data_IF_742752936081
#
_entry.id   IF_742752936081
#
_cell.length_a   1.000
_cell.length_b   1.000
_cell.length_c   1.000
_cell.angle_alpha   90.00
_cell.angle_beta   90.00
_cell.angle_gamma   90.00
#
_symmetry.space_group_name_H-M   'P 1'
#
loop_
_entity.id
_entity.type
_entity.pdbx_description
1 polymer ?
#
# COMPACT_ATOMS: atom_id res chain seq x y z
N UNK A 1 -2.60 -30.47 -6.89
CA UNK A 1 -1.42 -29.87 -6.14
C UNK A 1 -1.44 -28.37 -5.34
N UNK A 2 -2.55 -28.02 -4.75
CA UNK A 2 -2.90 -27.22 -4.44
C UNK A 2 -1.66 -26.24 -2.92
N UNK A 3 -1.38 -25.56 -3.12
CA UNK A 3 -0.32 -25.18 -1.73
C UNK A 3 -1.19 -24.72 -0.76
N UNK A 4 -1.46 -25.47 0.14
CA UNK A 4 -2.26 -25.38 1.58
C UNK A 4 -0.92 -23.90 1.60
N UNK A 5 -0.80 -22.24 1.33
CA UNK A 5 -0.48 -21.45 1.97
C UNK A 5 -1.06 -21.40 3.61
N UNK A 6 0.00 -22.01 4.18
CA UNK A 6 -0.21 -22.09 5.49
C UNK A 6 -0.27 -20.32 6.24
N UNK A 7 -1.14 -19.52 7.00
CA UNK A 7 -2.05 -18.58 6.93
C UNK A 7 -0.93 -17.76 7.22
N UNK A 8 -0.44 -16.90 6.01
CA UNK A 8 0.94 -15.95 6.12
C UNK A 8 0.36 -14.85 7.45
N UNK A 9 -0.83 -14.40 7.46
CA UNK A 9 -1.37 -13.42 8.55
C UNK A 9 -1.74 -14.09 9.73
N UNK A 10 -0.93 -14.12 10.90
CA UNK A 10 -1.26 -14.32 12.27
C UNK A 10 -2.01 -13.63 13.02
N UNK A 11 -2.09 -13.80 14.12
CA UNK A 11 -2.71 -13.03 14.93
C UNK A 11 -1.66 -11.46 15.52
N UNK A 12 -0.63 -12.10 15.73
CA UNK A 12 0.36 -11.24 15.53
C UNK A 12 1.02 -10.16 14.92
N UNK A 13 0.34 -10.43 13.71
CA UNK A 13 0.15 -9.61 12.61
C UNK A 13 -0.44 -8.33 12.00
N UNK A 14 -1.91 -8.76 13.45
CA UNK A 14 -3.02 -7.90 13.04
C UNK A 14 -3.21 -6.84 14.51
N UNK A 15 -1.99 -7.66 15.17
CA UNK A 15 -2.04 -6.49 16.42
C UNK A 15 -1.00 -5.60 16.27
N UNK A 16 -0.43 -5.09 14.99
CA UNK A 16 0.42 -3.89 15.37
C UNK A 16 0.02 -3.07 14.36
N UNK A 17 0.59 -1.62 14.50
CA UNK A 17 -0.18 -0.66 13.77
C UNK A 17 0.53 -0.37 12.17
N UNK A 18 -0.49 -0.10 11.58
CA UNK A 18 0.08 -0.17 9.95
C UNK A 18 -0.06 0.95 9.71
N UNK A 19 1.59 1.53 8.86
CA UNK A 19 1.33 2.59 8.09
C UNK A 19 1.63 2.58 6.69
N UNK A 20 1.49 4.02 6.49
CA UNK A 20 1.89 4.17 4.82
C UNK A 20 2.43 5.02 4.74
N UNK A 21 3.41 5.09 4.32
CA UNK A 21 4.33 5.85 3.61
C UNK A 21 4.35 6.18 2.37
N UNK A 22 3.94 7.53 1.95
CA UNK A 22 4.28 7.78 0.55
C UNK A 22 5.35 8.86 -0.17
N UNK A 23 6.31 8.57 -0.98
CA UNK A 23 7.47 8.98 -1.31
C UNK A 23 7.10 10.49 -2.19
N UNK A 24 8.17 11.26 -1.79
CA UNK A 24 7.93 12.47 -3.00
C UNK A 24 8.16 11.82 -4.74
N UNK A 25 7.81 11.71 -5.54
CA UNK A 25 8.70 11.48 -7.08
C UNK A 25 9.31 12.96 -7.73
N UNK A 26 9.91 12.79 -8.33
CA UNK A 26 10.82 14.13 -8.88
C UNK A 26 9.92 14.61 -9.94
N UNK A 27 10.09 16.40 -9.92
CA UNK A 27 9.51 17.06 -10.84
C UNK A 27 9.82 16.53 -12.01
N UNK A 28 10.08 16.18 -12.69
CA UNK A 28 9.84 15.35 -14.17
C UNK A 28 9.17 13.71 -13.99
N UNK A 29 9.41 13.13 -12.99
CA UNK A 29 8.34 12.27 -13.09
C UNK A 29 6.98 12.59 -12.50
N UNK A 30 6.61 13.58 -11.94
CA UNK A 30 5.22 14.03 -11.66
C UNK A 30 4.50 14.65 -12.99
N UNK A 31 5.28 14.99 -13.32
CA UNK A 31 5.28 15.90 -14.47
C UNK A 31 4.40 14.56 -15.67
N UNK A 32 5.51 13.36 -15.97
CA UNK A 32 5.04 12.94 -16.82
C UNK A 32 4.14 10.99 -16.67
N UNK A 33 4.06 11.51 -15.30
CA UNK A 33 3.45 9.97 -14.62
C UNK A 33 2.31 10.57 -13.05
N UNK A 34 1.47 11.63 -13.64
CA UNK A 34 0.54 12.18 -12.93
C UNK A 34 -0.30 10.52 -12.84
N UNK A 35 -0.82 9.52 -13.39
CA UNK A 35 -1.89 8.72 -12.86
C UNK A 35 -1.04 7.89 -11.90
N UNK A 36 0.55 8.14 -11.86
CA UNK A 36 0.90 6.85 -11.10
C UNK A 36 1.15 7.83 -9.61
N UNK A 37 1.15 9.19 -9.92
CA UNK A 37 1.09 9.90 -8.44
C UNK A 37 -0.09 10.02 -7.37
N UNK A 38 -1.08 10.28 -8.41
CA UNK A 38 -2.99 9.89 -7.93
C UNK A 38 -3.25 8.96 -7.15
N UNK A 39 -2.54 7.26 -7.93
CA UNK A 39 -2.54 6.08 -7.15
C UNK A 39 -1.73 6.12 -6.15
N UNK A 40 -0.35 6.51 -6.01
CA UNK A 40 0.35 6.59 -4.82
C UNK A 40 -0.55 7.20 -3.58
N UNK A 41 -1.11 8.68 -3.83
CA UNK A 41 -1.76 9.36 -2.75
C UNK A 41 -3.02 8.42 -2.36
N UNK A 42 -3.85 7.71 -3.50
CA UNK A 42 -4.55 7.03 -3.08
C UNK A 42 -4.54 5.82 -2.58
N UNK A 43 -3.96 5.37 -2.73
CA UNK A 43 -3.52 4.20 -1.90
C UNK A 43 -3.54 4.60 0.03
N UNK A 44 -3.04 5.63 0.45
CA UNK A 44 -3.53 6.12 1.79
C UNK A 44 -5.03 6.25 2.52
N UNK A 45 -6.01 6.83 1.02
CA UNK A 45 -7.53 6.72 1.41
C UNK A 45 -7.62 5.01 1.35
N UNK A 46 -7.08 4.32 0.24
CA UNK A 46 -7.67 3.08 0.07
C UNK A 46 -6.93 2.24 1.81
N UNK A 47 -6.06 2.41 1.67
CA UNK A 47 -5.82 1.76 3.52
C UNK A 47 -6.68 2.00 4.75
N UNK A 48 -6.96 3.04 4.59
CA UNK A 48 -8.02 3.15 5.81
C UNK A 48 -9.55 2.79 5.54
N UNK A 49 -9.72 2.44 4.56
CA UNK A 49 -11.09 1.75 3.92
C UNK A 49 -10.89 0.46 4.12
N UNK A 50 -9.58 -0.22 4.43
CA UNK A 50 -9.57 -1.82 4.74
C UNK A 50 -9.44 -2.11 6.53
N UNK A 51 -9.06 -0.95 7.03
CA UNK A 51 -9.01 -0.96 8.40
C UNK A 51 -7.78 -1.35 9.01
#
# INVERSE_FOLDING_TARGET
MMSDASNKISASHLQRTAFVYIRQSSASQVENNRESTQRQYALAQRATTLG
#
